data_IF_663702440535
#
_entry.id   IF_663702440535
#
_cell.length_a   1.000
_cell.length_b   1.000
_cell.length_c   1.000
_cell.angle_alpha   90.00
_cell.angle_beta   90.00
_cell.angle_gamma   90.00
#
_symmetry.space_group_name_H-M   'P 1'
#
loop_
_entity.id
_entity.type
_entity.pdbx_description
1 polymer ?
#
# COMPACT_ATOMS: atom_id res chain seq x y z
N UNK A 1 37.98 -56.59 -37.84
CA UNK A 1 37.70 -56.30 -36.39
C UNK A 1 38.35 -55.13 -35.95
N UNK A 2 38.09 -54.04 -35.14
CA UNK A 2 36.94 -53.95 -34.33
C UNK A 2 36.00 -52.27 -34.47
N UNK A 3 34.72 -52.36 -35.01
CA UNK A 3 34.25 -51.02 -34.52
C UNK A 3 34.03 -50.63 -33.20
N UNK A 4 34.34 -49.36 -32.65
CA UNK A 4 34.57 -49.01 -31.57
C UNK A 4 33.09 -47.89 -31.65
N UNK A 5 32.41 -48.58 -30.88
CA UNK A 5 30.45 -47.99 -31.04
C UNK A 5 31.06 -47.05 -29.36
N UNK A 6 30.15 -45.77 -29.87
CA UNK A 6 30.58 -44.50 -29.21
C UNK A 6 29.63 -44.54 -27.37
N UNK A 7 29.95 -43.78 -26.79
CA UNK A 7 29.06 -42.95 -25.81
C UNK A 7 29.14 -41.75 -25.23
N UNK A 8 29.08 -40.84 -25.77
CA UNK A 8 28.92 -39.67 -25.01
C UNK A 8 27.83 -39.17 -23.94
N UNK A 9 27.74 -39.63 -22.62
CA UNK A 9 26.52 -39.18 -22.08
C UNK A 9 26.87 -37.12 -21.93
N UNK A 10 25.31 -36.78 -22.51
CA UNK A 10 25.31 -35.16 -22.62
C UNK A 10 24.29 -34.99 -21.05
N UNK A 11 25.17 -34.20 -20.05
CA UNK A 11 24.84 -33.74 -19.23
C UNK A 11 23.69 -32.51 -19.18
N UNK A 12 22.35 -32.47 -18.94
CA UNK A 12 21.65 -31.53 -19.13
C UNK A 12 21.64 -30.65 -18.02
N UNK A 13 22.45 -29.50 -17.85
CA UNK A 13 22.04 -28.95 -16.94
C UNK A 13 21.50 -28.15 -16.80
N UNK A 14 19.97 -28.15 -15.93
CA UNK A 14 18.57 -27.76 -15.67
C UNK A 14 18.92 -25.99 -14.73
N UNK A 15 19.33 -25.10 -15.48
CA UNK A 15 19.24 -24.34 -14.71
C UNK A 15 17.40 -23.56 -14.70
N UNK A 16 17.88 -23.68 -12.98
CA UNK A 16 17.01 -23.04 -12.19
C UNK A 16 16.55 -21.21 -12.39
N UNK A 17 16.59 -20.44 -13.10
CA UNK A 17 16.32 -19.31 -12.98
C UNK A 17 15.06 -19.50 -11.63
N UNK A 18 15.64 -18.84 -10.34
CA UNK A 18 14.97 -18.15 -9.40
C UNK A 18 14.17 -17.06 -9.81
N UNK A 19 13.24 -17.44 -10.00
CA UNK A 19 11.81 -15.91 -9.99
C UNK A 19 12.29 -15.71 -8.70
N UNK A 20 12.69 -14.11 -9.00
CA UNK A 20 13.17 -13.07 -7.91
C UNK A 20 11.61 -12.62 -7.48
N UNK A 21 11.23 -13.20 -6.49
CA UNK A 21 9.29 -13.24 -5.93
C UNK A 21 9.58 -11.48 -4.83
N UNK A 22 9.43 -10.41 -5.53
CA UNK A 22 9.85 -9.65 -4.90
C UNK A 22 8.17 -9.34 -4.13
N UNK A 23 8.21 -8.42 -2.70
CA UNK A 23 6.96 -7.76 -2.60
C UNK A 23 6.19 -6.75 -3.23
N UNK A 24 5.19 -7.38 -3.98
CA UNK A 24 3.99 -6.80 -4.86
C UNK A 24 2.75 -6.54 -4.91
N UNK A 25 2.33 -4.86 -4.93
CA UNK A 25 0.76 -4.98 -5.15
C UNK A 25 0.85 -5.82 -6.38
N UNK A 26 -0.09 -6.84 -5.81
CA UNK A 26 -0.65 -7.64 -6.91
C UNK A 26 -1.63 -7.29 -8.05
N UNK A 27 -2.56 -6.22 -7.74
CA UNK A 27 -3.71 -5.98 -8.02
C UNK A 27 -4.23 -4.39 -7.58
N UNK A 28 -4.43 -3.56 -8.26
CA UNK A 28 -4.90 -2.11 -7.80
C UNK A 28 -6.34 -2.27 -8.32
N UNK A 29 -7.72 -2.65 -6.92
CA UNK A 29 -8.53 -2.92 -7.10
C UNK A 29 -9.60 -0.73 -6.98
N UNK A 30 -10.09 -0.14 -7.79
CA UNK A 30 -10.81 1.01 -8.24
C UNK A 30 -12.04 1.01 -7.43
N UNK A 31 -12.17 1.15 -6.37
CA UNK A 31 -14.15 1.10 -6.11
C UNK A 31 -14.72 2.66 -6.25
N UNK A 32 -13.70 4.02 -6.33
CA UNK A 32 -14.11 5.08 -6.82
C UNK A 32 -13.19 5.59 -7.50
N UNK A 33 -13.98 6.79 -8.71
CA UNK A 33 -12.77 7.52 -9.22
C UNK A 33 -14.00 9.25 -9.54
N UNK A 34 -13.73 9.98 -8.66
CA UNK A 34 -14.87 11.54 -9.09
C UNK A 34 -13.85 12.59 -9.26
N UNK A 35 -14.46 13.90 -9.27
CA UNK A 35 -13.69 14.96 -9.94
C UNK A 35 -13.72 15.25 -8.12
N UNK A 36 -12.44 15.69 -7.77
CA UNK A 36 -12.07 16.70 -6.60
C UNK A 36 -12.79 17.92 -6.53
N UNK A 37 -13.28 18.68 -5.38
CA UNK A 37 -13.66 19.70 -5.66
C UNK A 37 -14.78 20.11 -6.67
N UNK A 38 -15.45 19.31 -7.20
CA UNK A 38 -16.83 19.37 -7.90
C UNK A 38 -15.54 19.75 -9.82
N UNK A 39 -14.66 19.54 -9.63
CA UNK A 39 -13.53 19.87 -10.93
C UNK A 39 -13.11 21.58 -10.72
N UNK A 40 -12.97 22.06 -9.28
CA UNK A 40 -12.00 23.04 -9.23
C UNK A 40 -10.90 23.06 -10.25
N UNK A 41 -10.30 24.20 -10.64
CA UNK A 41 -9.14 24.01 -11.02
C UNK A 41 -8.01 24.29 -10.05
N UNK A 42 -6.94 24.14 -10.24
CA UNK A 42 -6.00 24.55 -9.22
C UNK A 42 -4.34 24.98 -9.82
N UNK A 43 -4.58 26.30 -10.42
CA UNK A 43 -3.64 26.66 -11.20
C UNK A 43 -3.62 26.25 -12.20
N UNK A 44 -2.07 26.49 -12.58
CA UNK A 44 -2.05 25.73 -14.11
C UNK A 44 -1.98 24.59 -13.97
N UNK A 45 -1.73 23.79 -12.91
CA UNK A 45 -2.45 22.57 -12.71
C UNK A 45 -3.05 21.63 -12.82
N UNK A 46 -4.00 22.23 -13.20
CA UNK A 46 -5.67 22.31 -13.43
C UNK A 46 -6.50 21.30 -12.27
N UNK A 47 -7.43 20.79 -12.97
CA UNK A 47 -8.88 20.13 -11.87
C UNK A 47 -8.23 18.71 -11.59
N UNK A 48 -8.65 19.05 -10.21
CA UNK A 48 -7.90 17.21 -9.83
C UNK A 48 -8.86 15.84 -9.59
N UNK A 49 -8.66 14.80 -9.59
CA UNK A 49 -9.80 13.72 -9.17
C UNK A 49 -9.35 12.74 -8.05
N UNK A 50 -10.17 12.74 -7.31
CA UNK A 50 -10.42 11.54 -5.93
C UNK A 50 -10.60 9.93 -6.48
N UNK A 51 -9.65 9.05 -6.07
CA UNK A 51 -10.03 7.77 -6.50
C UNK A 51 -9.33 7.32 -4.98
N UNK A 52 -10.20 6.24 -4.89
CA UNK A 52 -10.45 5.40 -3.98
C UNK A 52 -10.32 4.11 -4.09
N UNK A 53 -9.50 3.21 -3.40
CA UNK A 53 -10.06 2.04 -3.64
C UNK A 53 -8.99 0.71 -2.77
N UNK A 54 -8.49 0.02 -3.27
CA UNK A 54 -8.22 -1.34 -2.18
C UNK A 54 -6.41 -1.84 -3.51
N UNK A 55 -5.84 -1.96 -2.46
CA UNK A 55 -4.38 -2.81 -2.91
C UNK A 55 -4.27 -3.91 -2.26
N UNK A 56 -4.03 -4.70 -3.30
CA UNK A 56 -3.86 -6.04 -2.82
C UNK A 56 -2.30 -6.50 -3.12
N UNK A 57 -2.03 -7.41 -1.95
CA UNK A 57 -0.50 -7.41 -1.97
C UNK A 57 -0.60 -8.94 -2.09
N UNK A 58 1.44 -9.74 -2.47
CA UNK A 58 1.48 -11.08 -2.15
C UNK A 58 3.06 -10.21 -2.04
N UNK A 59 3.03 -11.23 -0.22
CA UNK A 59 4.57 -11.09 -0.16
C UNK A 59 5.06 -12.70 0.16
N UNK A 60 6.20 -13.06 -0.64
CA UNK A 60 6.56 -14.26 -0.12
C UNK A 60 7.59 -14.71 0.90
N UNK A 61 7.06 -15.08 2.01
CA UNK A 61 7.80 -15.67 3.11
C UNK A 61 9.27 -15.87 3.51
N UNK A 62 9.16 -16.68 2.39
CA UNK A 62 10.48 -17.51 1.73
C UNK A 62 11.79 -16.38 1.34
N UNK A 63 11.46 -15.08 0.55
CA UNK A 63 11.99 -14.30 0.01
C UNK A 63 13.02 -13.36 1.75
N UNK A 64 14.40 -14.48 1.52
CA UNK A 64 15.34 -14.08 2.76
C UNK A 64 16.00 -13.01 3.05
N UNK A 65 16.31 -12.05 1.90
CA UNK A 65 16.96 -10.82 1.93
C UNK A 65 15.57 -9.77 2.30
N UNK A 66 14.66 -8.81 1.89
CA UNK A 66 13.50 -8.45 2.00
C UNK A 66 13.03 -9.12 2.79
N UNK A 67 12.11 -10.03 3.39
CA UNK A 67 11.10 -10.13 4.07
C UNK A 67 11.80 -10.91 5.71
N UNK A 68 12.96 -11.65 5.60
CA UNK A 68 13.25 -12.39 6.92
C UNK A 68 12.79 -11.86 7.76
N UNK A 69 12.96 -10.42 8.04
CA UNK A 69 13.34 -9.34 9.53
C UNK A 69 11.48 -9.11 9.76
N UNK A 70 10.41 -9.76 9.17
CA UNK A 70 9.43 -9.57 9.39
C UNK A 70 8.61 -11.05 10.59
N UNK A 71 9.04 -11.09 11.55
CA UNK A 71 8.71 -12.15 12.44
C UNK A 71 7.93 -13.21 12.09
N UNK A 72 6.62 -12.89 12.24
CA UNK A 72 5.21 -13.90 12.08
C UNK A 72 5.26 -14.19 10.36
N UNK A 73 5.69 -13.58 9.22
CA UNK A 73 5.26 -13.82 7.86
C UNK A 73 5.76 -15.23 7.82
N UNK A 74 6.53 -16.57 8.34
CA UNK A 74 6.89 -17.52 8.15
C UNK A 74 5.50 -18.27 8.46
N UNK A 75 4.63 -17.81 9.47
CA UNK A 75 3.94 -18.40 10.28
C UNK A 75 2.52 -17.73 9.97
N UNK A 76 2.45 -17.25 9.11
CA UNK A 76 1.33 -16.80 7.96
C UNK A 76 0.24 -17.46 6.98
N UNK A 77 -0.70 -18.14 6.85
CA UNK A 77 -0.83 -18.78 5.67
C UNK A 77 -0.87 -17.99 4.38
N UNK A 78 -0.60 -18.91 3.31
CA UNK A 78 -0.12 -19.09 2.32
C UNK A 78 -1.12 -19.42 1.14
N UNK A 79 -1.32 -19.32 0.18
CA UNK A 79 -2.23 -19.31 -1.00
C UNK A 79 -1.30 -20.14 -1.78
N UNK A 80 -2.00 -21.16 -2.90
CA UNK A 80 -1.41 -22.18 -3.63
C UNK A 80 -0.37 -21.22 -4.57
N UNK A 81 -0.13 -20.49 -4.50
CA UNK A 81 1.03 -20.02 -4.90
C UNK A 81 2.76 -20.12 -3.78
N UNK A 82 1.80 -20.42 -2.61
CA UNK A 82 2.80 -19.81 -1.50
C UNK A 82 3.12 -18.66 -1.21
N UNK A 83 2.27 -17.66 -1.47
CA UNK A 83 2.52 -16.05 -0.84
C UNK A 83 1.25 -15.85 0.09
N UNK A 84 1.97 -15.15 1.15
CA UNK A 84 0.94 -14.63 2.10
C UNK A 84 -0.20 -13.18 1.69
N UNK A 85 -1.27 -12.85 1.52
CA UNK A 85 -1.76 -12.51 0.49
C UNK A 85 -2.46 -11.48 1.34
N UNK A 86 -2.63 -10.21 1.61
CA UNK A 86 -3.51 -9.27 2.04
C UNK A 86 -3.38 -8.18 1.70
N UNK A 87 -4.64 -7.39 2.22
CA UNK A 87 -5.09 -5.93 1.37
C UNK A 87 -5.22 -4.86 2.12
N UNK A 88 -5.19 -3.60 1.21
CA UNK A 88 -5.38 -2.73 2.53
C UNK A 88 -5.98 -1.05 1.66
N UNK A 89 -6.49 -0.54 2.16
CA UNK A 89 -7.43 1.00 1.43
C UNK A 89 -6.02 1.86 1.17
N UNK A 90 -6.33 2.42 -0.04
CA UNK A 90 -5.80 4.12 -0.37
C UNK A 90 -6.51 4.75 -0.94
N UNK A 91 -6.05 6.09 -1.12
CA UNK A 91 -7.12 7.30 -1.38
C UNK A 91 -5.76 8.14 -2.06
N UNK A 92 -6.03 8.26 -3.46
CA UNK A 92 -5.36 9.06 -4.53
C UNK A 92 -6.14 10.48 -4.81
N UNK A 93 -5.33 11.80 -4.29
CA UNK A 93 -5.36 12.53 -5.44
C UNK A 93 -4.55 13.29 -6.45
N UNK A 94 -5.27 13.32 -7.51
CA UNK A 94 -4.04 13.54 -8.64
C UNK A 94 -4.60 14.51 -9.46
N UNK A 95 -3.92 15.37 -10.32
CA UNK A 95 -4.21 15.94 -11.82
C UNK A 95 -5.23 15.51 -12.25
N UNK A 96 -6.26 15.75 -13.39
CA UNK A 96 -7.15 15.15 -14.11
C UNK A 96 -5.97 14.88 -15.49
N UNK A 97 -5.51 15.68 -15.77
CA UNK A 97 -4.75 15.82 -17.02
C UNK A 97 -3.04 15.22 -16.19
N UNK A 98 -2.49 14.26 -16.36
CA UNK A 98 -1.34 13.84 -15.85
C UNK A 98 -0.25 15.17 -16.34
N UNK A 99 -0.06 15.85 -17.96
CA UNK A 99 0.92 16.36 -17.76
C UNK A 99 1.03 17.85 -17.45
N UNK A 100 0.00 17.79 -16.75
CA UNK A 100 0.09 19.03 -16.16
C UNK A 100 0.36 19.16 -14.27
N UNK A 101 0.67 17.80 -14.13
CA UNK A 101 1.30 17.83 -12.84
C UNK A 101 3.02 17.77 -12.54
N UNK A 102 3.52 17.99 -11.44
CA UNK A 102 4.62 17.89 -11.15
C UNK A 102 5.62 16.73 -11.36
N UNK A 103 4.92 15.62 -11.65
CA UNK A 103 5.69 14.50 -11.70
C UNK A 103 6.08 13.97 -10.40
N UNK A 104 6.08 14.73 -9.35
CA UNK A 104 6.35 14.34 -7.82
C UNK A 104 5.29 13.63 -7.18
N UNK A 105 5.09 12.68 -6.34
CA UNK A 105 4.32 11.96 -5.24
C UNK A 105 4.70 12.47 -4.01
N UNK A 106 3.83 12.82 -3.20
CA UNK A 106 3.73 13.06 -1.72
C UNK A 106 3.04 11.64 -0.99
N UNK A 107 3.31 11.05 -0.49
CA UNK A 107 3.01 9.68 -0.36
C UNK A 107 3.04 9.74 1.49
N UNK A 108 1.73 9.70 2.31
CA UNK A 108 1.70 9.25 3.84
C UNK A 108 1.03 8.29 3.97
N UNK A 109 1.51 7.47 4.80
CA UNK A 109 1.58 6.27 5.51
C UNK A 109 0.57 7.14 6.84
N UNK A 110 -0.76 6.75 6.30
CA UNK A 110 -1.54 7.64 7.42
C UNK A 110 -1.83 7.35 8.65
N UNK A 111 -1.46 8.03 9.95
CA UNK A 111 -1.37 7.64 11.21
C UNK A 111 -2.64 7.17 11.86
N UNK A 112 -2.74 5.79 11.98
CA UNK A 112 -3.95 5.37 12.82
C UNK A 112 -4.91 5.26 11.59
N UNK A 113 -4.34 5.19 10.30
CA UNK A 113 -5.64 5.35 9.12
C UNK A 113 -6.19 7.01 8.67
N UNK A 114 -5.58 7.46 9.28
CA UNK A 114 -5.75 9.31 8.99
C UNK A 114 -5.39 9.80 7.80
N UNK A 115 -5.72 10.66 7.17
CA UNK A 115 -5.28 11.42 5.77
C UNK A 115 -5.17 13.05 6.16
N UNK A 116 -3.78 13.13 6.75
CA UNK A 116 -3.14 13.86 7.57
C UNK A 116 -2.55 14.96 6.21
N UNK A 117 -1.77 15.01 4.99
CA UNK A 117 -1.20 15.89 4.25
C UNK A 117 -2.09 17.25 4.28
N UNK A 118 -3.12 16.63 3.71
CA UNK A 118 -3.97 18.23 3.50
C UNK A 118 -4.24 19.26 4.77
N UNK A 119 -4.16 18.73 5.98
CA UNK A 119 -4.15 19.41 7.08
C UNK A 119 -3.34 20.26 7.68
N UNK A 120 -1.93 19.18 6.88
CA UNK A 120 -0.59 19.77 7.40
C UNK A 120 0.18 20.91 6.09
N UNK A 121 -0.34 21.22 5.21
CA UNK A 121 0.48 21.19 4.32
C UNK A 121 -0.92 22.08 3.35
N UNK A 122 -1.99 22.21 3.35
CA UNK A 122 -2.91 22.54 2.93
C UNK A 122 -3.38 23.68 3.71
N UNK A 123 -3.31 23.68 5.12
CA UNK A 123 -3.90 24.49 6.39
C UNK A 123 -5.98 23.81 5.90
N UNK A 124 -5.91 22.55 5.48
CA UNK A 124 -7.04 21.69 5.70
C UNK A 124 -8.04 21.76 6.55
N UNK A 125 -8.97 21.46 6.62
CA UNK A 125 -9.99 21.17 8.17
C UNK A 125 -9.42 19.32 7.74
N UNK A 126 -9.26 19.11 9.22
CA UNK A 126 -9.28 17.74 9.30
C UNK A 126 -10.16 16.76 8.88
N UNK A 127 -10.07 15.83 7.42
CA UNK A 127 -11.21 14.84 7.34
C UNK A 127 -10.61 13.49 6.73
N UNK A 128 -10.96 12.57 6.72
CA UNK A 128 -10.21 10.91 5.91
C UNK A 128 -11.72 11.12 4.79
N UNK A 129 -12.17 11.90 4.47
CA UNK A 129 -13.26 11.70 3.48
C UNK A 129 -13.24 13.16 2.78
N UNK A 130 -11.72 13.93 2.06
CA UNK A 130 -11.92 15.25 1.18
C UNK A 130 -12.80 15.28 -0.09
N UNK A 131 -13.67 15.87 -0.20
CA UNK A 131 -14.40 15.36 -1.18
C UNK A 131 -14.87 17.36 -2.09
N UNK A 132 -14.60 18.08 -1.08
CA UNK A 132 -15.02 19.41 -1.22
C UNK A 132 -13.89 20.40 -1.81
N UNK A 133 -14.15 21.84 -2.16
CA UNK A 133 -13.24 23.12 -2.43
C UNK A 133 -12.76 23.23 -0.45
N UNK A 134 -13.40 22.96 0.12
CA UNK A 134 -12.90 23.85 1.39
C UNK A 134 -11.85 22.28 2.05
N UNK A 135 -12.26 21.34 1.85
CA UNK A 135 -11.00 20.39 2.58
C UNK A 135 -9.58 20.20 1.45
N UNK A 136 -9.74 21.17 0.49
CA UNK A 136 -8.06 21.36 -0.20
C UNK A 136 -7.81 22.44 0.20
N UNK A 137 -8.38 23.05 1.61
CA UNK A 137 -7.54 24.09 2.43
C UNK A 137 -7.22 25.22 1.30
N UNK A 138 -6.10 26.01 1.86
CA UNK A 138 -5.38 26.85 0.98
C UNK A 138 -5.04 26.26 -0.12
N UNK A 139 -4.91 25.12 -0.78
CA UNK A 139 -4.43 24.29 -2.16
C UNK A 139 -3.38 24.48 -2.66
N UNK A 140 -2.22 24.75 -2.12
CA UNK A 140 -0.83 24.60 -2.03
C UNK A 140 -1.04 23.81 -2.96
N UNK A 141 -0.43 22.54 -2.45
CA UNK A 141 -0.36 21.39 -3.08
C UNK A 141 -0.59 21.22 -4.63
N UNK A 142 -1.65 21.83 -4.69
CA UNK A 142 -2.63 21.24 -6.21
C UNK A 142 -2.50 22.56 -7.04
N UNK A 143 -2.05 23.32 -6.30
CA UNK A 143 -1.34 24.27 -7.19
C UNK A 143 -0.03 24.06 -7.95
N UNK A 144 0.79 23.76 -7.15
CA UNK A 144 2.26 23.06 -7.35
C UNK A 144 1.93 21.73 -8.18
N UNK A 145 0.92 21.29 -8.51
CA UNK A 145 0.73 19.99 -8.97
C UNK A 145 0.97 18.67 -8.33
N UNK A 146 1.24 18.65 -7.43
CA UNK A 146 1.42 17.21 -6.75
C UNK A 146 0.49 16.04 -7.10
N UNK A 147 0.91 14.60 -6.98
CA UNK A 147 0.10 13.86 -6.79
C UNK A 147 0.25 13.17 -4.87
N UNK A 148 -0.92 13.36 -4.24
CA UNK A 148 -0.33 12.32 -2.83
C UNK A 148 -1.62 11.54 -3.11
N UNK A 149 -0.72 10.71 -2.24
CA UNK A 149 -1.47 9.17 -2.13
C UNK A 149 -1.30 9.42 -0.29
N UNK A 150 -2.32 8.14 0.26
CA UNK A 150 -2.59 7.69 1.62
C UNK A 150 -2.52 5.82 0.97
N UNK A 151 -2.18 5.07 1.89
CA UNK A 151 -2.24 3.86 2.04
C UNK A 151 -2.57 3.27 3.89
N UNK A 152 -3.34 2.33 3.98
CA UNK A 152 -3.31 1.98 4.97
C UNK A 152 -2.06 1.14 5.37
N UNK A 153 -2.17 0.92 6.79
CA UNK A 153 -0.46 -0.24 7.39
C UNK A 153 -1.45 -0.54 8.76
N UNK A 154 -1.82 0.44 9.26
CA UNK A 154 -2.00 0.04 10.68
C UNK A 154 -3.10 -0.94 11.08
N UNK A 155 -2.96 -1.55 11.97
CA UNK A 155 -4.38 -2.82 11.80
C UNK A 155 -5.41 -2.81 13.02
N UNK A 156 -4.96 -2.41 14.32
CA UNK A 156 -5.58 -2.44 14.95
C UNK A 156 -6.33 -0.78 15.14
N UNK A 157 -6.71 -0.31 13.79
CA UNK A 157 -7.59 1.13 13.46
C UNK A 157 -9.16 0.11 13.69
N UNK A 158 -9.42 1.16 14.63
CA UNK A 158 -10.96 0.64 14.45
C UNK A 158 -11.74 1.32 12.84
N UNK A 159 -13.02 0.68 12.63
CA UNK A 159 -13.31 1.19 11.35
C UNK A 159 -14.28 2.62 11.83
N UNK A 160 -14.35 3.16 12.38
CA UNK A 160 -14.94 4.47 12.48
C UNK A 160 -14.39 6.15 12.09
N UNK A 161 -15.53 6.88 11.48
CA UNK A 161 -14.40 8.12 10.56
C UNK A 161 -13.78 7.68 9.74
N UNK A 162 -14.41 6.81 8.92
CA UNK A 162 -13.65 6.45 7.68
C UNK A 162 -11.98 6.06 8.09
N UNK A 163 -11.24 5.97 8.39
CA UNK A 163 -10.19 5.46 8.46
C UNK A 163 -9.73 4.70 7.81
N UNK A 164 -8.74 4.63 7.25
CA UNK A 164 -7.98 3.70 6.06
C UNK A 164 -8.05 2.50 7.16
N UNK A 165 -8.25 1.29 6.20
CA UNK A 165 -8.18 -0.17 6.92
C UNK A 165 -7.02 -0.96 6.22
N UNK A 166 -6.62 -2.05 6.83
CA UNK A 166 -5.57 -3.25 6.17
C UNK A 166 -6.47 -4.31 7.01
N UNK A 167 -6.40 -5.19 5.84
CA UNK A 167 -6.84 -6.50 6.21
C UNK A 167 -5.87 -7.47 6.13
N UNK A 168 -5.12 -8.02 7.20
CA UNK A 168 -3.87 -8.92 7.67
C UNK A 168 -4.42 -10.11 7.95
N UNK A 169 -3.88 -11.30 7.32
CA UNK A 169 -3.80 -12.68 7.94
C UNK A 169 -3.63 -12.58 9.56
N UNK A 170 -4.21 -13.28 10.37
CA UNK A 170 -3.06 -14.03 11.58
C UNK A 170 -2.55 -15.18 11.25
N UNK A 171 -1.01 -14.77 11.71
CA UNK A 171 -0.37 -15.79 11.93
C UNK A 171 -0.77 -16.76 12.90
N UNK A 172 0.27 -17.93 12.67
CA UNK A 172 -0.39 -19.18 13.21
C UNK A 172 0.54 -20.26 13.28
N UNK A 173 0.21 -20.97 14.47
CA UNK A 173 0.86 -22.55 14.83
C UNK A 173 0.06 -23.47 14.50
N UNK A 174 0.25 -24.03 13.24
CA UNK A 174 -0.67 -25.34 12.60
C UNK A 174 -1.81 -24.75 12.53
N UNK A 175 -3.14 -25.47 13.26
CA UNK A 175 -4.20 -25.35 12.89
C UNK A 175 -4.57 -24.51 13.89
N UNK A 176 -4.14 -24.10 14.99
CA UNK A 176 -4.06 -22.36 16.25
C UNK A 176 -4.02 -21.29 15.61
N UNK A 177 -4.18 -20.02 15.54
CA UNK A 177 -3.94 -18.56 15.31
C UNK A 177 -3.32 -18.23 16.47
N UNK A 178 -2.37 -17.30 16.18
CA UNK A 178 -1.41 -16.72 17.30
C UNK A 178 -2.34 -15.57 17.42
N UNK A 179 -2.84 -15.53 18.62
CA UNK A 179 -3.97 -14.37 18.55
C UNK A 179 -4.05 -13.98 19.99
N UNK A 180 -3.93 -12.80 20.37
CA UNK A 180 -4.41 -12.30 22.13
C UNK A 180 -4.04 -10.68 22.40
N UNK A 181 -4.98 -10.36 23.48
CA UNK A 181 -5.04 -9.28 23.80
C UNK A 181 -3.91 -8.52 24.17
N UNK A 182 -4.02 -7.04 23.94
CA UNK A 182 -2.48 -6.47 23.74
C UNK A 182 -3.21 -5.25 24.24
N UNK A 183 -2.10 -4.43 25.41
CA UNK A 183 -2.62 -3.88 26.16
C UNK A 183 -1.95 -2.06 25.60
N UNK A 184 -2.09 -1.53 24.61
CA UNK A 184 -1.04 -0.66 24.34
C UNK A 184 -1.29 1.11 25.41
N UNK A 185 -0.12 0.98 26.26
CA UNK A 185 0.10 2.60 27.05
C UNK A 185 -0.13 3.74 26.45
N UNK A 186 -0.51 4.77 26.68
CA UNK A 186 0.07 6.44 25.68
C UNK A 186 0.48 6.63 27.16
N UNK A 187 1.83 7.05 27.47
CA UNK A 187 2.55 7.88 28.59
C UNK A 187 2.97 9.38 27.78
N UNK A 188 2.61 9.98 28.18
CA UNK A 188 2.82 11.60 28.35
C UNK A 188 4.06 12.33 29.16
N UNK A 189 5.03 13.21 28.33
CA UNK A 189 6.01 13.27 29.46
C UNK A 189 5.43 14.20 30.67
N UNK A 190 4.42 14.69 30.00
CA UNK A 190 3.70 15.84 31.50
C UNK A 190 2.28 16.24 30.79
N UNK A 191 1.54 16.50 31.44
CA UNK A 191 -0.14 16.74 31.81
C UNK A 191 -0.06 18.00 30.58
N UNK A 192 -1.12 18.05 29.73
CA UNK A 192 -1.83 19.08 28.55
C UNK A 192 -2.47 20.14 29.55
#
# INVERSE_FOLDING_TARGET
MRMLSSLFAIFASVFCVGSVTEARVDRLEIVERVPFAKGYRFGVSGAYERIIGRLHYAVDPKNSEANSLIVDLGLAPTDSSGLVRFSGDFMILRPVEPGLGNRTLLYEVGNRGNVGILSFFNDAPRTNQPTSRTDAGNGFLFREGYTLLWSAWNWDVTDANYRMQIDLPAASNGAYPIVGSIAAEITVNAPS
#
